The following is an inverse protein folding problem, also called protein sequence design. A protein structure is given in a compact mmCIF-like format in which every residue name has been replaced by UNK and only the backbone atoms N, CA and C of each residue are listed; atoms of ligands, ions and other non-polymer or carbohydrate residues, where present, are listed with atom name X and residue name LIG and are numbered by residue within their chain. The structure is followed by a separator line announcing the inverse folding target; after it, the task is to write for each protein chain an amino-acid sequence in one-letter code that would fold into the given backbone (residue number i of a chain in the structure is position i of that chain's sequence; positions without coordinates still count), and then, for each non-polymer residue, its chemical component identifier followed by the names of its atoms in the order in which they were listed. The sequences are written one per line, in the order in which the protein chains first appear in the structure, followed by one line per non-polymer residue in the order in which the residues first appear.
data_IF_861309644102
#
_entry.id   IF_861309644102
#
_cell.length_a   1.000
_cell.length_b   1.000
_cell.length_c   1.000
_cell.angle_alpha   90.00
_cell.angle_beta   90.00
_cell.angle_gamma   90.00
#
_symmetry.space_group_name_H-M   'P 1'
#
loop_
_entity.id
_entity.type
_entity.pdbx_description
1 polymer ?
#
# COMPACT_ATOMS: atom_id res chain seq x y z
N UNK A 1 -10.05 -24.86 -19.05
CA UNK A 1 -8.98 -23.55 -19.52
C UNK A 1 -9.36 -22.49 -19.22
N UNK A 2 -10.65 -21.88 -18.76
CA UNK A 2 -11.60 -20.40 -18.26
C UNK A 2 -10.87 -20.28 -16.73
N UNK A 3 -10.92 -21.49 -15.53
CA UNK A 3 -10.29 -21.03 -14.47
C UNK A 3 -8.75 -21.01 -14.80
N UNK A 4 -8.21 -21.16 -15.54
CA UNK A 4 -6.84 -21.04 -15.42
C UNK A 4 -6.59 -19.58 -16.27
N UNK A 5 -7.69 -19.03 -17.05
CA UNK A 5 -7.35 -17.57 -17.66
C UNK A 5 -7.82 -16.99 -16.05
N UNK A 6 -8.56 -17.47 -15.66
CA UNK A 6 -9.28 -16.24 -14.24
C UNK A 6 -8.15 -16.60 -13.05
N UNK A 7 -7.27 -17.53 -13.42
CA UNK A 7 -6.33 -17.32 -12.20
C UNK A 7 -5.17 -16.26 -12.67
N UNK A 8 -4.94 -16.79 -14.17
CA UNK A 8 -3.87 -15.57 -14.79
C UNK A 8 -4.19 -14.11 -14.54
N UNK A 9 -5.54 -14.04 -14.78
CA UNK A 9 -6.13 -12.28 -14.36
C UNK A 9 -5.92 -11.89 -13.14
N UNK A 10 -6.56 -13.21 -12.48
CA UNK A 10 -6.44 -12.32 -11.05
C UNK A 10 -4.87 -12.35 -10.35
N UNK A 11 -3.72 -13.20 -10.74
CA UNK A 11 -2.57 -12.98 -10.37
C UNK A 11 -1.75 -11.32 -11.23
N UNK A 12 -2.64 -11.37 -12.67
CA UNK A 12 -1.64 -9.90 -12.54
C UNK A 12 -2.46 -8.92 -12.07
N UNK A 13 -4.18 -9.12 -12.10
CA UNK A 13 -4.48 -7.57 -11.50
C UNK A 13 -3.76 -7.39 -10.00
N UNK A 14 -3.72 -8.35 -9.00
CA UNK A 14 -2.97 -7.95 -7.75
C UNK A 14 -1.75 -7.42 -7.98
N UNK A 15 -1.09 -8.60 -9.09
CA UNK A 15 0.87 -7.23 -9.12
C UNK A 15 0.14 -5.62 -9.48
N UNK A 16 -0.59 -5.56 -10.27
CA UNK A 16 -0.98 -4.08 -10.87
C UNK A 16 -1.56 -3.01 -9.85
N UNK A 17 -2.23 -3.78 -8.84
CA UNK A 17 -3.00 -3.54 -7.95
C UNK A 17 -1.86 -2.97 -6.43
N UNK A 18 -1.30 -3.92 -6.32
CA UNK A 18 -0.11 -3.59 -5.19
C UNK A 18 0.75 -2.50 -5.47
N UNK A 19 1.18 -2.09 -6.63
CA UNK A 19 1.91 -0.84 -7.47
C UNK A 19 0.93 0.42 -7.20
N UNK A 20 -0.84 0.04 -7.69
CA UNK A 20 -1.20 1.17 -7.36
C UNK A 20 -1.46 1.32 -6.00
N UNK A 21 -1.69 0.24 -5.01
CA UNK A 21 -1.18 0.57 -3.67
C UNK A 21 -0.46 1.61 -3.07
N UNK A 22 0.62 1.08 -3.49
CA UNK A 22 1.67 1.95 -3.11
C UNK A 22 2.05 3.09 -3.64
N UNK A 23 1.54 3.55 -4.97
CA UNK A 23 1.69 4.46 -5.46
C UNK A 23 0.34 5.26 -4.85
N UNK A 24 -0.13 5.27 -4.24
CA UNK A 24 -1.49 5.83 -3.78
C UNK A 24 -1.31 6.63 -2.31
N UNK A 25 -0.36 5.70 -2.10
CA UNK A 25 0.41 6.38 -0.52
C UNK A 25 1.31 8.04 -1.00
N UNK A 26 1.87 7.23 -2.36
CA UNK A 26 3.15 8.12 -2.20
C UNK A 26 2.43 9.38 -3.31
N UNK A 27 1.64 9.56 -3.64
CA UNK A 27 0.25 10.23 -4.01
C UNK A 27 0.41 11.46 -2.73
N UNK A 28 -0.43 10.72 -2.03
CA UNK A 28 -0.89 11.46 -1.05
C UNK A 28 0.32 12.69 -0.46
N UNK A 29 1.32 11.76 0.05
CA UNK A 29 2.50 12.16 1.28
C UNK A 29 2.90 13.52 -0.29
N UNK A 30 3.23 13.09 -1.30
CA UNK A 30 3.61 14.44 -2.24
C UNK A 30 2.98 15.18 -2.38
N UNK A 31 1.28 15.49 -2.51
CA UNK A 31 0.53 16.60 -1.99
C UNK A 31 0.63 16.78 -0.93
N UNK A 32 0.82 16.30 0.22
CA UNK A 32 1.49 16.70 1.67
C UNK A 32 2.36 17.65 1.65
N UNK A 33 3.41 17.61 0.62
CA UNK A 33 4.60 17.94 0.70
C UNK A 33 6.18 17.13 2.04
N UNK A 34 5.30 15.98 2.52
CA UNK A 34 6.33 15.15 3.22
C UNK A 34 7.47 14.74 2.62
N UNK A 35 8.44 14.50 2.62
CA UNK A 35 9.79 13.58 2.54
C UNK A 35 9.64 12.19 2.39
N UNK A 36 9.85 11.57 1.28
CA UNK A 36 9.60 10.39 1.93
C UNK A 36 10.57 9.37 0.48
N UNK A 37 10.70 8.24 1.38
CA UNK A 37 11.61 7.66 0.47
C UNK A 37 11.03 5.88 -0.43
N UNK A 38 11.07 5.77 -1.45
CA UNK A 38 10.26 4.39 -2.14
C UNK A 38 11.49 3.41 -2.19
N UNK A 39 11.62 2.41 -1.36
CA UNK A 39 12.17 1.36 -1.75
C UNK A 39 11.62 0.27 -2.35
N UNK A 40 12.02 -0.28 -3.55
CA UNK A 40 11.46 -1.84 -4.12
C UNK A 40 12.05 -2.96 -4.00
N UNK A 41 11.72 -3.77 -3.38
CA UNK A 41 12.44 -4.98 -3.04
C UNK A 41 13.37 -4.39 -2.07
N UNK A 42 12.72 -4.07 -1.12
CA UNK A 42 14.02 -4.13 0.11
C UNK A 42 13.90 -5.66 0.53
N UNK A 43 15.22 -6.01 1.07
CA UNK A 43 15.88 -7.27 1.65
C UNK A 43 16.06 -8.49 0.06
N UNK A 44 16.81 -8.30 -0.57
CA UNK A 44 17.14 -9.42 -1.68
C UNK A 44 17.57 -10.61 -1.10
N UNK A 45 17.39 -11.51 -0.44
CA UNK A 45 17.83 -12.72 -0.22
C UNK A 45 16.94 -14.18 -0.12
N UNK A 46 16.96 -14.38 -1.64
CA UNK A 46 16.36 -15.18 -2.23
C UNK A 46 15.21 -15.33 -3.84
N UNK A 47 15.49 -16.29 -4.53
CA UNK A 47 14.87 -15.76 -5.67
C UNK A 47 13.31 -15.97 -5.63
N UNK A 48 12.81 -16.29 -7.29
CA UNK A 48 11.20 -16.16 -7.15
C UNK A 48 10.13 -16.33 -6.09
N UNK A 49 10.53 -17.69 -5.44
CA UNK A 49 9.57 -17.79 -4.33
C UNK A 49 10.13 -16.85 -3.32
N UNK A 50 11.01 -16.52 -2.87
CA UNK A 50 11.54 -15.15 -2.07
C UNK A 50 10.69 -14.15 -2.24
N UNK A 51 10.80 -13.36 -3.50
CA UNK A 51 9.93 -12.48 -4.28
C UNK A 51 8.46 -12.30 -3.80
N UNK A 52 7.59 -13.87 -3.80
CA UNK A 52 6.66 -13.76 -3.38
C UNK A 52 6.41 -13.86 -2.36
N UNK A 53 7.09 -14.22 -0.85
CA UNK A 53 7.46 -14.14 0.71
C UNK A 53 7.83 -12.96 0.98
N UNK A 54 8.65 -12.22 0.26
CA UNK A 54 9.43 -11.08 0.89
C UNK A 54 8.01 -9.95 0.79
N UNK A 55 7.51 -9.80 1.99
CA UNK A 55 6.44 -8.50 2.76
C UNK A 55 7.87 -7.56 2.90
N UNK A 56 7.73 -6.22 1.83
CA UNK A 56 6.70 -5.95 1.39
C UNK A 56 8.10 -5.46 0.09
N UNK A 57 7.02 -5.68 -0.93
CA UNK A 57 7.72 -5.47 -2.00
C UNK A 57 7.91 -4.05 -2.99
N UNK A 58 7.54 -2.99 -2.20
CA UNK A 58 7.62 -1.78 -1.91
C UNK A 58 7.54 -1.24 -0.64
N UNK A 59 8.21 -0.15 -0.23
CA UNK A 59 8.24 0.31 1.01
C UNK A 59 7.92 1.87 1.05
N UNK A 60 7.15 2.66 1.22
CA UNK A 60 6.92 4.50 1.01
C UNK A 60 7.13 4.66 2.37
N UNK A 61 8.58 4.84 2.67
CA UNK A 61 8.96 5.31 4.55
C UNK A 61 8.90 7.20 4.50
N UNK A 62 8.04 7.21 4.83
CA UNK A 62 7.89 8.73 5.47
C UNK A 62 9.23 9.08 6.00
N UNK A 63 9.77 10.33 5.81
CA UNK A 63 10.74 10.93 6.98
C UNK A 63 10.66 12.41 7.43
N UNK A 64 9.49 12.05 8.75
CA UNK A 64 9.02 13.21 8.96
C UNK A 64 10.03 13.75 9.66
N UNK A 65 10.08 15.35 9.27
CA UNK A 65 11.04 16.54 9.89
C UNK A 65 10.57 16.89 11.11
N UNK A 66 9.40 16.56 11.38
CA UNK A 66 8.67 16.98 12.44
C UNK A 66 7.89 18.49 12.41
N UNK A 67 7.50 18.83 11.23
CA UNK A 67 6.99 20.22 10.56
C UNK A 67 5.42 19.71 10.21
N UNK A 68 5.36 18.11 9.91
CA UNK A 68 4.27 17.80 9.52
C UNK A 68 2.99 17.72 9.69
N UNK A 69 1.92 17.77 9.13
CA UNK A 69 0.65 17.76 9.80
C UNK A 69 0.36 15.89 10.17
N UNK A 70 -0.03 15.69 11.16
CA UNK A 70 -0.77 14.37 11.53
C UNK A 70 -1.69 13.80 10.49
N UNK A 71 -2.50 14.70 10.01
CA UNK A 71 -3.81 14.52 9.48
C UNK A 71 -2.77 14.03 8.06
N UNK A 72 -2.14 14.30 7.57
CA UNK A 72 -1.60 14.13 6.15
C UNK A 72 -0.83 12.48 6.48
N UNK A 73 -0.32 12.36 7.26
CA UNK A 73 -0.25 10.74 7.55
C UNK A 73 -0.96 9.52 7.22
N UNK A 74 -2.37 10.14 8.42
CA UNK A 74 -3.83 9.33 8.04
C UNK A 74 -4.03 9.29 6.96
N UNK A 75 -4.17 10.38 6.11
CA UNK A 75 -4.79 10.56 4.81
C UNK A 75 -3.60 9.53 3.89
N UNK A 76 -2.54 9.32 4.22
CA UNK A 76 -1.82 8.74 3.56
C UNK A 76 -1.60 7.27 3.63
N UNK A 77 -1.68 6.83 4.74
CA UNK A 77 -2.07 5.82 5.28
C UNK A 77 -3.24 4.92 5.16
N UNK A 78 -4.28 5.54 4.88
CA UNK A 78 -5.94 5.07 4.11
C UNK A 78 -5.72 5.45 2.78
N UNK A 79 -5.06 6.04 1.91
CA UNK A 79 -5.36 6.20 0.44
C UNK A 79 -5.67 4.74 -0.51
N UNK A 80 -5.21 3.85 0.18
CA UNK A 80 -5.25 2.83 -0.77
C UNK A 80 -7.04 2.50 -0.69
N UNK A 81 -7.32 2.97 0.42
CA UNK A 81 -9.14 2.52 0.24
C UNK A 81 -10.00 3.24 -1.35
N UNK A 82 -9.06 4.40 -1.71
CA UNK A 82 -9.59 5.03 -2.57
C UNK A 82 -9.94 4.68 -3.94
N UNK A 83 -9.04 3.10 -4.48
CA UNK A 83 -8.61 2.82 -5.05
C UNK A 83 -10.01 1.52 -5.41
N UNK A 84 -10.89 1.41 -3.95
CA UNK A 84 -12.05 0.55 -4.27
C UNK A 84 -13.05 1.04 -4.94
N UNK A 85 -12.98 2.26 -5.51
CA UNK A 85 -14.19 3.12 -5.67
C UNK A 85 -14.30 2.56 -7.38
N UNK A 86 -13.66 2.00 -8.47
CA UNK A 86 -13.70 1.62 -9.81
C UNK A 86 -14.62 -0.11 -9.50
N UNK A 87 -13.83 -1.05 -8.86
CA UNK A 87 -14.32 -2.47 -8.40
C UNK A 87 -15.84 -2.10 -7.25
N UNK A 88 -16.30 -1.63 -6.56
CA UNK A 88 -17.48 -0.99 -6.19
C UNK A 88 -18.45 -0.58 -7.39
N UNK A 89 -18.03 0.22 -8.12
CA UNK A 89 -18.95 0.62 -9.12
C UNK A 89 -19.22 -0.56 -10.40
N UNK A 90 -18.53 -1.21 -10.59
CA UNK A 90 -18.37 -2.75 -11.41
C UNK A 90 -19.39 -3.18 -10.29
N UNK A 91 -19.22 -3.90 -9.35
CA UNK A 91 -20.44 -4.72 -8.60
C UNK A 91 -21.34 -4.19 -8.51
N UNK A 92 -21.44 -2.25 -8.33
CA UNK A 92 -22.94 -1.89 -8.35
C UNK A 92 -24.16 -2.12 -9.61
N UNK A 93 -23.09 -2.24 -10.78
CA UNK A 93 -23.39 -2.42 -11.83
C UNK A 93 -23.81 -3.89 -12.12
N UNK A 94 -23.93 -4.65 -11.12
CA UNK A 94 -23.74 -6.21 -11.32
C UNK A 94 -22.39 -6.65 -12.39
N UNK A 95 -22.11 -5.95 -13.28
CA UNK A 95 -20.97 -6.66 -14.48
C UNK A 95 -20.15 -7.57 -13.21
N UNK A 96 -19.79 -7.05 -12.36
CA UNK A 96 -18.79 -8.28 -11.37
C UNK A 96 -18.93 -9.29 -10.85
N UNK A 97 -20.48 -9.37 -11.12
CA UNK A 97 -20.82 -10.54 -10.33
C UNK A 97 -21.78 -11.64 -11.25
N UNK A 98 -22.60 -10.88 -12.44
CA UNK A 98 -23.41 -11.35 -12.89
C UNK A 98 -22.09 -11.23 -14.47
N UNK A 99 -21.20 -10.70 -14.87
CA UNK A 99 -20.74 -11.11 -15.98
C UNK A 99 -19.54 -12.17 -15.82
N UNK A 100 -18.72 -11.82 -16.93
CA UNK A 100 -17.24 -12.66 -16.94
C UNK A 100 -16.71 -12.82 -16.02
N UNK A 101 -16.14 -14.62 -15.99
CA UNK A 101 -15.66 -14.92 -14.82
C UNK A 101 -14.32 -14.22 -14.58
N UNK A 102 -13.88 -13.36 -15.60
CA UNK A 102 -12.52 -12.64 -15.72
C UNK A 102 -12.42 -11.27 -15.22
N UNK A 103 -13.77 -10.95 -15.04
CA UNK A 103 -13.85 -9.88 -14.44
C UNK A 103 -14.74 -9.64 -13.20
N UNK A 104 -14.81 -11.00 -12.61
CA UNK A 104 -15.23 -10.85 -11.08
C UNK A 104 -13.70 -11.22 -10.55
N UNK A 105 -12.42 -11.97 -11.58
CA UNK A 105 -11.41 -12.35 -11.25
C UNK A 105 -10.33 -11.14 -10.80
N UNK A 106 -11.04 -10.27 -11.71
CA UNK A 106 -9.95 -9.01 -11.69
C UNK A 106 -10.41 -7.99 -10.55
N UNK A 107 -11.91 -8.02 -10.34
CA UNK A 107 -12.62 -7.43 -9.52
C UNK A 107 -11.73 -7.54 -8.20
N UNK A 108 -12.20 -8.83 -7.79
CA UNK A 108 -11.57 -9.52 -6.40
C UNK A 108 -10.05 -9.00 -6.13
N UNK A 109 -9.76 -9.40 -6.87
CA UNK A 109 -8.16 -8.82 -7.33
C UNK A 109 -7.77 -7.78 -6.86
N UNK A 110 -8.23 -7.02 -7.49
CA UNK A 110 -8.11 -5.35 -6.94
C UNK A 110 -8.67 -5.03 -5.98
N UNK A 111 -9.89 -5.38 -5.07
CA UNK A 111 -10.48 -5.24 -4.05
C UNK A 111 -9.83 -5.61 -2.62
N UNK A 112 -9.04 -6.83 -3.15
CA UNK A 112 -7.71 -7.66 -1.96
C UNK A 112 -6.77 -6.41 -1.78
N UNK A 113 -6.10 -6.02 -2.65
CA UNK A 113 -5.05 -4.78 -3.39
C UNK A 113 -5.83 -3.09 -1.69
N UNK A 114 -6.97 -3.08 -2.08
CA UNK A 114 -7.24 -1.76 -1.28
C UNK A 114 -7.48 -1.93 0.02
N UNK A 115 -7.19 -2.86 0.72
CA UNK A 115 -7.12 -3.18 2.08
C UNK A 115 -5.41 -2.68 2.73
N UNK A 116 -5.87 -1.39 3.52
CA UNK A 116 -4.45 -1.27 3.99
C UNK A 116 -4.31 -2.10 4.85
N UNK A 117 -2.70 -1.89 5.45
CA UNK A 117 -2.15 -2.96 6.17
C UNK A 117 -2.31 -2.80 7.47
N UNK A 118 -2.16 -3.83 8.40
CA UNK A 118 -2.21 -3.50 10.06
C UNK A 118 -1.53 -2.19 10.24
N UNK A 119 0.00 -2.19 9.65
CA UNK A 119 0.75 -1.02 9.86
C UNK A 119 0.39 0.03 9.20
N UNK A 120 -0.62 0.02 8.39
CA UNK A 120 -1.25 1.87 7.75
C UNK A 120 -2.36 1.70 8.95
N UNK A 121 -3.11 1.05 9.12
CA UNK A 121 -4.18 1.30 10.11
C UNK A 121 -3.84 1.63 11.28
N UNK A 122 -2.83 0.87 11.80
CA UNK A 122 -1.98 1.70 13.53
C UNK A 122 -1.42 3.23 13.29
N UNK A 123 -0.67 3.54 11.65
CA UNK A 123 -0.35 4.85 11.46
C UNK A 123 -1.48 5.88 11.89
N UNK A 124 -2.87 5.38 11.16
CA UNK A 124 -3.90 6.02 10.83
C UNK A 124 -4.59 6.79 12.18
N UNK A 125 -4.55 5.84 13.01
CA UNK A 125 -5.12 6.12 14.42
C UNK A 125 -4.06 6.46 15.01
N UNK A 126 -2.47 6.01 15.21
CA UNK A 126 -1.85 6.37 15.69
C UNK A 126 -0.61 7.51 15.46
N UNK A 127 -1.23 8.06 14.39
CA UNK A 127 -0.03 9.22 13.43
C UNK A 127 1.06 10.13 14.59
N UNK A 128 -0.22 10.44 15.45
CA UNK A 128 1.07 11.23 16.55
C UNK A 128 2.54 10.15 17.41
N UNK A 129 1.84 9.43 17.54
CA UNK A 129 3.03 8.46 18.15
C UNK A 129 3.92 8.17 17.37
N UNK A 130 3.44 7.75 16.13
CA UNK A 130 4.73 7.21 14.66
C UNK A 130 5.55 8.40 14.51
N UNK A 131 4.60 9.58 14.74
CA UNK A 131 5.93 11.02 14.76
C UNK A 131 6.65 11.37 15.94
N UNK A 132 6.55 11.17 16.99
CA UNK A 132 7.48 10.89 18.12
C UNK A 132 8.60 10.05 17.78
N UNK A 133 7.90 8.90 17.73
CA UNK A 133 9.06 7.44 17.78
C UNK A 133 10.38 7.84 16.00
N UNK A 134 9.99 8.14 15.41
CA UNK A 134 10.45 8.49 14.07
C UNK A 134 11.49 9.77 14.33
N UNK A 135 11.14 10.74 15.29
CA UNK A 135 11.71 11.77 15.52
C UNK A 135 12.95 11.52 16.82
N UNK A 136 12.41 10.23 17.84
CA UNK A 136 13.35 10.07 18.90
C UNK A 136 14.70 8.84 18.09
N UNK A 137 14.23 8.49 16.94
CA UNK A 137 15.09 7.55 16.04
C UNK A 137 15.99 8.53 15.19
N UNK A 138 15.70 9.39 14.79
CA UNK A 138 16.53 10.69 13.80
C UNK A 138 17.26 11.35 14.85
N UNK A 139 17.08 11.38 16.24
CA UNK A 139 18.38 11.91 16.99
C UNK A 139 20.00 11.78 17.01
N UNK A 140 20.69 12.62 16.21
CA UNK A 140 21.91 12.55 16.08
C UNK A 140 22.55 12.14 17.70
N UNK A 141 22.21 12.09 18.27
CA UNK A 141 22.63 12.47 19.93
C UNK A 141 22.66 10.85 20.46
N UNK A 142 21.53 10.49 20.25
CA UNK A 142 21.28 8.84 20.20
C UNK A 142 22.47 7.83 19.71
N UNK A 143 22.87 8.91 18.39
CA UNK A 143 23.76 7.59 17.58
C UNK A 143 25.28 7.47 18.40
N UNK A 144 25.48 8.60 19.13
CA UNK A 144 26.79 8.58 20.29
C UNK A 144 26.98 7.79 21.16
N UNK A 145 26.15 7.07 21.56
CA UNK A 145 26.30 6.49 22.96
C UNK A 145 26.33 4.43 22.87
N UNK A 146 26.44 4.12 21.33
CA UNK A 146 26.61 2.85 20.82
C UNK A 146 28.35 2.49 20.96
#
# INVERSE_FOLDING_TARGET
MELLVACSVLAVTVAIGLVAHEWSHAFVLRFGAVDYTISYLPNREGGLVGLLRSRPWAVVQPRPTGTESPWVLRAAALAPLALALPALGLTATGYATEGPSVVTAATVGWLACTIPSPQDFSVAFHAHRALRESLEEYDPRSSRTK
#
